data_IF_989085625775
#
_entry.id   IF_989085625775
#
_cell.length_a   1.000
_cell.length_b   1.000
_cell.length_c   1.000
_cell.angle_alpha   90.00
_cell.angle_beta   90.00
_cell.angle_gamma   90.00
#
_symmetry.space_group_name_H-M   'P 1'
#
loop_
_entity.id
_entity.type
_entity.pdbx_description
1 polymer ?
#
# COMPACT_ATOMS: atom_id res chain seq x y z
N UNK A 1 30.04 30.43 32.22
CA UNK A 1 30.12 30.50 30.75
C UNK A 1 30.65 28.71 30.62
N UNK A 2 29.35 28.48 30.02
CA UNK A 2 29.10 26.53 29.38
C UNK A 2 28.08 26.02 30.10
N UNK A 3 27.02 26.65 29.54
CA UNK A 3 26.04 25.01 28.38
C UNK A 3 25.66 25.41 26.70
N UNK A 4 26.70 24.50 26.61
CA UNK A 4 27.09 24.37 25.43
C UNK A 4 25.59 23.02 24.78
N UNK A 5 24.85 23.36 24.08
CA UNK A 5 24.49 22.80 22.77
C UNK A 5 24.23 21.17 23.03
N UNK A 6 22.73 21.13 23.79
CA UNK A 6 22.04 19.93 24.11
C UNK A 6 20.36 20.11 24.52
N UNK A 7 20.18 21.15 23.12
CA UNK A 7 18.74 21.04 22.60
C UNK A 7 18.39 21.30 20.68
N UNK A 8 18.81 20.17 19.98
CA UNK A 8 18.87 20.43 18.77
C UNK A 8 18.93 19.04 18.20
N UNK A 9 18.27 18.06 19.50
CA UNK A 9 17.31 16.80 19.23
C UNK A 9 15.87 16.67 19.46
N UNK A 10 14.98 17.83 19.63
CA UNK A 10 13.82 17.98 20.15
C UNK A 10 13.36 17.68 18.33
N UNK A 11 12.52 16.96 18.02
CA UNK A 11 11.19 17.30 16.96
C UNK A 11 11.40 17.39 15.73
N UNK A 12 12.70 16.16 15.25
CA UNK A 12 12.19 15.23 13.65
C UNK A 12 10.87 14.44 14.28
N UNK A 13 10.10 14.65 13.29
CA UNK A 13 8.46 14.18 13.25
C UNK A 13 9.15 12.54 13.01
N UNK A 14 9.08 11.51 14.19
CA UNK A 14 8.47 10.88 13.91
C UNK A 14 7.46 10.70 12.84
N UNK A 15 7.88 9.88 11.53
CA UNK A 15 6.58 9.73 10.37
C UNK A 15 6.01 8.88 10.80
N UNK A 16 4.41 8.78 11.33
CA UNK A 16 3.33 8.30 12.10
C UNK A 16 2.78 7.22 11.04
N UNK A 17 3.64 6.41 10.58
CA UNK A 17 3.20 5.11 9.54
C UNK A 17 1.82 4.74 9.94
N UNK A 18 0.77 4.89 9.58
CA UNK A 18 -0.42 4.53 10.13
C UNK A 18 -0.75 2.84 9.43
N UNK A 19 0.04 2.37 10.22
CA UNK A 19 -0.36 0.72 10.36
C UNK A 19 -2.08 0.18 9.92
N UNK A 20 -2.52 -0.73 8.75
CA UNK A 20 -3.61 -1.29 8.90
C UNK A 20 -3.38 -2.54 8.12
N UNK A 21 -4.86 -3.46 8.78
CA UNK A 21 -4.98 -4.51 8.69
C UNK A 21 -5.74 -5.15 8.27
N UNK A 22 -6.25 -6.29 7.15
CA UNK A 22 -7.04 -6.55 6.18
C UNK A 22 -7.14 -8.09 7.27
N UNK A 23 -8.39 -8.38 7.29
CA UNK A 23 -8.72 -9.78 8.00
C UNK A 23 -10.09 -10.14 6.94
N UNK A 24 -9.44 -11.15 6.21
CA UNK A 24 -10.62 -11.55 5.28
C UNK A 24 -11.41 -13.02 5.68
N UNK A 25 -12.68 -13.04 5.90
CA UNK A 25 -13.18 -14.29 6.04
C UNK A 25 -13.33 -15.45 5.29
N UNK A 26 -12.21 -15.83 5.56
CA UNK A 26 -11.64 -17.21 5.02
C UNK A 26 -12.41 -18.17 4.49
N UNK A 27 -13.28 -18.10 4.55
CA UNK A 27 -14.52 -19.62 4.71
C UNK A 27 -15.25 -19.12 2.86
N UNK A 28 -15.52 -17.58 2.82
CA UNK A 28 -16.62 -16.80 1.72
C UNK A 28 -15.85 -15.87 0.68
N UNK A 29 -14.66 -14.91 1.44
CA UNK A 29 -13.89 -13.96 1.14
C UNK A 29 -12.85 -14.07 0.21
N UNK A 30 -12.86 -13.72 -1.02
CA UNK A 30 -11.90 -13.83 -1.75
C UNK A 30 -11.44 -12.50 -2.98
N UNK A 31 -10.45 -12.44 -3.00
CA UNK A 31 -10.15 -11.08 -3.72
C UNK A 31 -10.52 -11.64 -5.38
N UNK A 32 -11.16 -10.00 -5.48
CA UNK A 32 -11.82 -10.17 -6.95
C UNK A 32 -10.83 -8.93 -8.03
N UNK A 33 -10.60 -8.03 -7.26
CA UNK A 33 -9.48 -7.02 -7.86
C UNK A 33 -8.53 -6.51 -6.88
N UNK A 34 -7.21 -6.03 -7.21
CA UNK A 34 -6.78 -4.91 -6.75
C UNK A 34 -6.28 -3.46 -7.41
N UNK A 35 -6.66 -2.43 -6.79
CA UNK A 35 -7.07 -1.07 -7.08
C UNK A 35 -5.91 -0.34 -7.01
N UNK A 36 -5.64 0.66 -7.64
CA UNK A 36 -4.45 1.79 -7.04
C UNK A 36 -4.41 2.50 -7.94
N UNK A 37 -3.50 3.64 -7.44
CA UNK A 37 -2.84 4.42 -8.20
C UNK A 37 -1.32 4.81 -8.06
N UNK A 38 -0.57 5.46 -9.08
CA UNK A 38 0.83 5.17 -9.01
C UNK A 38 1.11 6.64 -9.65
N UNK A 39 1.87 7.26 -9.42
CA UNK A 39 2.81 8.30 -9.73
C UNK A 39 4.18 8.90 -9.40
N UNK A 40 4.12 10.20 -9.44
CA UNK A 40 5.55 10.88 -9.03
C UNK A 40 4.82 11.52 -7.62
N UNK A 41 5.81 10.57 -6.89
CA UNK A 41 5.77 11.19 -5.28
C UNK A 41 6.95 11.55 -4.50
N UNK A 42 7.57 12.79 -4.38
CA UNK A 42 8.93 13.35 -3.97
C UNK A 42 10.17 13.03 -5.23
N UNK A 43 9.74 13.05 -6.26
CA UNK A 43 10.70 12.54 -7.40
C UNK A 43 11.15 11.19 -7.84
N UNK A 44 10.28 10.22 -7.29
CA UNK A 44 10.32 8.60 -7.11
C UNK A 44 8.84 8.44 -7.98
N UNK A 45 8.40 7.70 -8.82
CA UNK A 45 7.60 6.74 -9.48
C UNK A 45 7.17 5.72 -8.56
N UNK A 46 6.02 5.99 -7.74
CA UNK A 46 5.63 4.91 -6.47
C UNK A 46 4.21 4.54 -6.57
N UNK A 47 3.59 3.48 -6.24
CA UNK A 47 2.38 3.45 -5.52
C UNK A 47 1.88 4.26 -4.50
N UNK A 48 0.53 4.99 -5.00
CA UNK A 48 0.76 6.17 -4.34
C UNK A 48 -0.96 5.96 -3.39
N UNK A 49 -1.77 4.75 -3.90
CA UNK A 49 -2.77 4.21 -3.23
C UNK A 49 -2.89 2.81 -3.86
N UNK A 50 -3.60 1.72 -2.75
CA UNK A 50 -3.79 1.10 -2.65
C UNK A 50 -5.46 0.38 -2.06
N UNK A 51 -6.32 -0.19 -2.82
CA UNK A 51 -7.47 -0.88 -2.55
C UNK A 51 -7.72 -2.94 -3.34
N UNK A 52 -8.35 -3.17 -1.96
CA UNK A 52 -8.49 -4.46 -2.93
C UNK A 52 -9.77 -4.76 -2.45
N UNK A 53 -10.30 -5.42 -3.36
CA UNK A 53 -11.45 -5.56 -3.73
C UNK A 53 -12.04 -7.21 -3.50
N UNK A 54 -12.89 -7.35 -2.57
CA UNK A 54 -13.33 -8.64 -2.51
C UNK A 54 -14.94 -8.85 -3.50
N UNK A 55 -15.17 -10.31 -2.99
CA UNK A 55 -16.65 -10.70 -3.50
C UNK A 55 -17.40 -10.28 -2.47
N UNK A 56 -17.27 -9.45 -0.99
CA UNK A 56 -18.08 -8.83 0.03
C UNK A 56 -18.15 -7.46 0.05
N UNK A 57 -16.69 -6.60 0.37
CA UNK A 57 -16.14 -5.72 0.25
C UNK A 57 -15.33 -4.80 -0.46
N UNK A 58 -14.64 -3.47 -0.22
CA UNK A 58 -13.77 -3.50 -0.51
C UNK A 58 -12.82 -2.66 0.82
N UNK A 59 -11.73 -2.84 0.45
CA UNK A 59 -10.67 -2.61 2.01
C UNK A 59 -10.00 -1.16 1.08
N UNK A 60 -9.71 -0.27 1.54
CA UNK A 60 -8.99 0.99 0.67
C UNK A 60 -9.87 2.26 0.50
N UNK A 61 -9.84 2.85 0.17
CA UNK A 61 -8.14 3.07 -0.58
C UNK A 61 -7.11 3.49 0.54
N UNK A 62 -6.15 2.70 0.55
CA UNK A 62 -4.59 3.32 1.29
C UNK A 62 -3.88 3.74 0.87
N UNK A 63 -3.47 5.19 1.54
CA UNK A 63 -2.40 5.70 0.91
C UNK A 63 -3.15 6.81 0.07
N UNK A 64 -2.83 7.88 -0.62
CA UNK A 64 -3.44 8.78 -1.05
C UNK A 64 -3.26 8.92 -2.98
N UNK A 65 -4.56 8.84 -3.12
CA UNK A 65 -5.48 8.21 -4.93
C UNK A 65 -4.83 9.25 -5.33
N UNK A 66 -3.64 9.44 -5.91
CA UNK A 66 -3.12 10.51 -7.21
C UNK A 66 -2.25 9.85 -8.18
N UNK A 67 -1.94 11.00 -9.18
CA UNK A 67 -1.50 9.95 -10.02
C UNK A 67 -2.20 8.97 -11.04
N UNK A 68 -1.78 8.35 -11.72
CA UNK A 68 -2.58 7.17 -12.55
C UNK A 68 -3.57 6.10 -12.13
N UNK A 69 -4.32 5.67 -12.56
CA UNK A 69 -5.12 5.09 -11.79
C UNK A 69 -4.95 3.31 -12.88
N UNK A 70 -5.13 2.28 -11.80
CA UNK A 70 -4.93 0.85 -12.34
C UNK A 70 -5.78 -0.02 -11.87
N UNK A 71 -6.31 -1.11 -12.27
CA UNK A 71 -7.32 -2.72 -11.97
C UNK A 71 -6.83 -3.22 -12.64
N UNK A 72 -6.48 -4.65 -11.68
CA UNK A 72 -6.23 -5.84 -11.41
C UNK A 72 -7.10 -6.75 -11.59
N UNK A 73 -7.84 -6.94 -12.98
CA UNK A 73 -9.02 -7.93 -12.21
C UNK A 73 -8.99 -9.08 -12.06
N UNK A 74 -9.96 -10.12 -11.33
CA UNK A 74 -8.71 -11.59 -10.89
C UNK A 74 -10.12 -12.21 -10.77
N UNK A 75 -10.20 -12.78 -12.36
CA UNK A 75 -11.63 -13.93 -12.77
C UNK A 75 -11.22 -15.16 -13.23
N UNK A 76 -12.29 -16.44 -12.22
CA UNK A 76 -11.82 -17.34 -12.44
C UNK A 76 -11.02 -17.97 -12.20
N UNK A 77 -10.06 -17.17 -10.86
CA UNK A 77 -8.97 -17.43 -10.37
C UNK A 77 -8.80 -17.01 -8.67
N UNK A 78 -7.76 -17.79 -8.06
CA UNK A 78 -7.41 -17.39 -6.68
C UNK A 78 -6.25 -16.50 -7.07
N UNK A 79 -5.98 -15.22 -5.70
CA UNK A 79 -4.50 -14.84 -5.24
C UNK A 79 -4.02 -16.04 -4.08
N UNK A 80 -2.63 -16.46 -4.60
CA UNK A 80 -1.45 -17.27 -4.15
C UNK A 80 -0.63 -16.73 -3.45
N UNK A 81 -0.25 -15.06 -3.58
CA UNK A 81 0.84 -14.57 -3.39
C UNK A 81 1.00 -13.40 -4.23
N UNK A 82 1.77 -12.47 -3.34
CA UNK A 82 2.24 -11.32 -4.39
C UNK A 82 3.64 -11.64 -4.13
N UNK A 83 4.30 -10.55 -5.07
CA UNK A 83 5.72 -10.03 -5.05
C UNK A 83 5.92 -8.38 -5.60
N UNK A 84 6.72 -8.14 -5.55
CA UNK A 84 7.05 -6.57 -5.44
C UNK A 84 8.31 -6.05 -5.05
N UNK A 85 8.83 -4.96 -5.59
CA UNK A 85 9.82 -4.10 -5.11
C UNK A 85 9.27 -2.95 -4.22
N UNK A 86 10.77 -2.61 -3.42
CA UNK A 86 9.93 -1.36 -2.46
C UNK A 86 11.59 -1.22 -2.05
N UNK A 87 11.56 0.77 -2.21
CA UNK A 87 12.70 1.52 -1.01
C UNK A 87 12.39 2.42 0.22
N UNK A 88 12.44 3.51 -0.42
CA UNK A 88 11.11 4.51 0.95
C UNK A 88 10.12 4.31 0.97
N UNK A 89 9.34 3.67 -0.45
CA UNK A 89 7.86 3.22 -0.79
C UNK A 89 7.77 2.44 -1.55
N UNK A 90 6.25 1.91 -2.02
CA UNK A 90 6.10 1.09 -2.41
C UNK A 90 6.13 1.17 -4.47
N UNK A 91 7.38 0.63 -4.44
CA UNK A 91 7.95 1.44 -6.06
C UNK A 91 7.09 0.24 -7.06
N UNK A 92 6.39 -1.05 -6.99
CA UNK A 92 6.05 -2.10 -7.36
C UNK A 92 5.74 -2.66 -6.55
N UNK A 93 4.02 -3.46 -7.19
CA UNK A 93 3.49 -4.76 -6.76
C UNK A 93 2.67 -5.20 -7.86
N UNK A 94 2.72 -6.80 -7.66
CA UNK A 94 1.77 -8.01 -8.42
C UNK A 94 1.54 -8.89 -7.91
N UNK A 95 0.93 -10.10 -8.36
CA UNK A 95 0.07 -11.03 -8.08
C UNK A 95 0.16 -12.35 -8.50
N UNK A 96 0.42 -13.29 -7.98
CA UNK A 96 0.47 -14.93 -8.69
C UNK A 96 -1.01 -15.46 -8.24
N UNK A 97 -1.53 -15.97 -9.33
CA UNK A 97 -2.82 -16.40 -9.38
C UNK A 97 -2.44 -18.14 -9.27
N UNK A 98 -3.62 -19.20 -9.36
CA UNK A 98 -3.85 -20.27 -9.43
C UNK A 98 -5.55 -19.98 -9.88
N UNK A 99 -6.15 -20.94 -11.09
CA UNK A 99 -7.36 -21.18 -11.19
C UNK A 99 -8.06 -21.99 -10.39
#
# INVERSE_FOLDING_TARGET
MAKSMENLAAKMPVTLVKKRRIEFDGLSEHLTSITGTYGDYAGMVVITSLAFQTNLTTYGPFGTATGTSFSIPIEGSVVIGFHGRDGDYLDAIGIHVKP
#
